data_IF_717820283179
#
_entry.id   IF_717820283179
#
_cell.length_a   1.000
_cell.length_b   1.000
_cell.length_c   1.000
_cell.angle_alpha   90.00
_cell.angle_beta   90.00
_cell.angle_gamma   90.00
#
_symmetry.space_group_name_H-M   'P 1'
#
loop_
_entity.id
_entity.type
_entity.pdbx_description
1 polymer ?
#
# COMPACT_ATOMS: atom_id res chain seq x y z
N UNK A 1 34.46 13.45 -11.06
CA UNK A 1 34.17 13.09 -11.98
C UNK A 1 32.91 12.89 -12.58
N UNK A 2 31.67 12.71 -11.75
CA UNK A 2 30.40 12.40 -11.96
C UNK A 2 29.55 13.58 -12.06
N UNK A 3 30.12 14.72 -11.19
CA UNK A 3 29.73 16.35 -11.47
C UNK A 3 30.03 16.68 -13.01
N UNK A 4 31.06 16.36 -13.48
CA UNK A 4 31.34 16.63 -15.35
C UNK A 4 30.61 16.27 -16.11
N UNK A 5 29.78 14.73 -15.84
CA UNK A 5 28.88 14.40 -16.36
C UNK A 5 27.20 14.23 -15.91
N UNK A 6 26.99 15.30 -16.41
CA UNK A 6 25.37 15.13 -15.65
C UNK A 6 24.15 14.00 -15.47
N UNK A 7 24.11 13.74 -16.55
CA UNK A 7 23.21 12.37 -17.09
C UNK A 7 23.74 11.16 -16.04
N UNK A 8 24.82 10.68 -16.33
CA UNK A 8 25.45 9.61 -15.36
C UNK A 8 25.66 10.13 -14.13
N UNK A 9 25.76 10.94 -13.45
CA UNK A 9 25.88 11.65 -12.44
C UNK A 9 24.67 11.39 -11.15
N UNK A 10 23.31 11.87 -12.43
CA UNK A 10 22.04 11.89 -11.76
C UNK A 10 21.77 10.75 -11.46
N UNK A 11 21.62 9.35 -12.56
CA UNK A 11 21.81 8.12 -12.00
C UNK A 11 22.15 7.79 -11.17
N UNK A 12 24.02 7.75 -10.77
CA UNK A 12 24.10 7.49 -9.65
C UNK A 12 23.95 8.23 -8.21
N UNK A 13 23.40 9.56 -8.51
CA UNK A 13 22.69 10.18 -7.54
C UNK A 13 21.35 9.86 -6.85
N UNK A 14 20.46 9.06 -7.81
CA UNK A 14 19.59 8.32 -7.72
C UNK A 14 19.65 7.04 -6.95
N UNK A 15 20.59 6.42 -7.33
CA UNK A 15 20.79 4.88 -6.74
C UNK A 15 21.72 5.38 -5.21
N UNK A 16 21.91 6.27 -5.07
CA UNK A 16 23.07 6.52 -3.55
C UNK A 16 21.93 6.99 -2.96
N UNK A 17 21.13 7.85 -3.23
CA UNK A 17 19.71 8.14 -2.62
C UNK A 17 18.69 7.40 -1.96
N UNK A 18 18.42 6.27 -3.10
CA UNK A 18 17.78 5.13 -2.19
C UNK A 18 18.66 4.14 -1.38
N UNK A 19 19.79 3.62 -1.81
CA UNK A 19 20.92 3.41 -0.99
C UNK A 19 20.88 3.75 0.35
N UNK A 20 21.22 5.42 0.73
CA UNK A 20 21.49 6.02 2.02
C UNK A 20 20.14 5.69 2.89
N UNK A 21 19.15 5.79 1.80
CA UNK A 21 17.78 5.51 2.40
C UNK A 21 17.24 4.26 3.06
N UNK A 22 18.17 3.30 2.44
CA UNK A 22 17.92 1.85 3.12
C UNK A 22 19.08 2.21 4.17
N UNK A 23 19.94 2.39 4.09
CA UNK A 23 20.74 1.94 5.17
C UNK A 23 20.28 2.82 6.18
N UNK A 24 19.98 4.32 6.24
CA UNK A 24 19.25 4.97 7.43
C UNK A 24 18.38 4.30 7.98
N UNK A 25 17.67 3.42 7.21
CA UNK A 25 16.12 2.87 7.14
C UNK A 25 16.54 1.41 8.17
N UNK A 26 17.69 0.57 7.94
CA UNK A 26 17.80 -0.53 8.62
C UNK A 26 18.11 -0.59 10.15
N UNK A 27 18.51 0.24 10.66
CA UNK A 27 18.99 -0.05 12.39
C UNK A 27 16.65 0.11 12.68
N UNK A 28 15.82 1.01 12.36
CA UNK A 28 15.11 0.89 12.66
C UNK A 28 14.37 -0.60 12.32
N UNK A 29 14.41 -1.13 11.00
CA UNK A 29 13.85 -1.93 10.33
C UNK A 29 14.43 -3.46 11.38
N UNK A 30 15.37 -3.48 11.77
CA UNK A 30 16.06 -4.63 12.66
C UNK A 30 15.45 -4.76 13.79
N UNK A 31 15.00 -3.00 14.68
CA UNK A 31 14.66 -3.13 15.66
C UNK A 31 13.28 -3.31 15.71
N UNK A 32 12.14 -3.04 14.56
CA UNK A 32 10.62 -3.51 14.27
C UNK A 32 10.79 -4.98 14.45
N UNK A 33 11.55 -5.55 13.76
CA UNK A 33 11.78 -6.93 13.46
C UNK A 33 11.50 -7.93 14.75
N UNK A 34 12.86 -7.19 15.76
CA UNK A 34 13.10 -7.68 17.05
C UNK A 34 11.77 -7.62 17.52
N UNK A 35 11.14 -6.50 17.82
CA UNK A 35 9.97 -5.84 18.67
C UNK A 35 8.99 -6.53 18.24
N UNK A 36 8.61 -7.10 16.70
CA UNK A 36 7.57 -8.07 16.34
C UNK A 36 7.72 -9.44 16.78
N UNK A 37 9.43 -9.86 16.48
CA UNK A 37 9.47 -11.16 17.54
C UNK A 37 9.19 -11.49 18.90
N UNK A 38 9.43 -10.73 19.75
CA UNK A 38 9.54 -10.59 21.02
C UNK A 38 7.91 -10.52 21.44
N UNK A 39 7.20 -10.08 20.46
CA UNK A 39 5.18 -9.87 20.67
C UNK A 39 4.94 -11.31 20.21
N UNK A 40 5.73 -11.95 19.53
CA UNK A 40 5.03 -13.37 18.84
C UNK A 40 4.16 -12.73 16.79
N UNK A 41 4.78 -11.64 16.49
CA UNK A 41 3.86 -11.45 15.30
C UNK A 41 4.96 -11.54 14.13
N UNK A 42 6.25 -11.85 14.11
CA UNK A 42 7.33 -11.77 13.15
C UNK A 42 8.58 -13.43 13.70
N UNK A 43 7.57 -14.20 12.37
CA UNK A 43 8.29 -15.91 12.69
C UNK A 43 9.47 -15.87 11.24
N UNK A 44 9.83 -14.49 10.80
CA UNK A 44 11.12 -14.94 10.10
C UNK A 44 12.55 -14.59 10.87
N UNK A 45 13.05 -15.14 10.43
CA UNK A 45 14.30 -15.09 10.92
C UNK A 45 15.72 -13.88 10.47
N UNK A 46 16.15 -13.51 11.38
CA UNK A 46 17.28 -12.36 10.83
C UNK A 46 18.12 -12.64 9.55
N UNK A 47 18.53 -13.17 9.59
CA UNK A 47 18.70 -13.85 7.87
C UNK A 47 17.81 -13.36 6.85
N UNK A 48 16.80 -13.90 6.80
CA UNK A 48 15.70 -13.74 5.66
C UNK A 48 15.23 -12.74 5.54
N UNK A 49 14.81 -11.74 6.84
CA UNK A 49 14.61 -10.38 6.85
C UNK A 49 16.14 -9.36 5.90
N UNK A 50 16.85 -9.84 6.05
CA UNK A 50 18.23 -9.16 5.63
C UNK A 50 18.06 -9.16 4.02
N UNK A 51 17.95 -10.73 3.80
CA UNK A 51 17.41 -11.06 2.42
C UNK A 51 16.46 -10.14 1.89
N UNK A 52 15.23 -9.87 2.34
CA UNK A 52 13.90 -9.23 2.36
C UNK A 52 14.17 -7.91 1.89
N UNK A 53 14.91 -7.59 2.84
CA UNK A 53 15.78 -6.17 2.89
C UNK A 53 16.53 -5.82 1.64
N UNK A 54 17.69 -6.54 1.51
CA UNK A 54 18.33 -6.70 0.23
C UNK A 54 17.60 -6.68 -1.07
N UNK A 55 16.72 -7.56 -1.56
CA UNK A 55 16.16 -7.34 -2.62
C UNK A 55 15.62 -6.40 -2.57
N UNK A 56 14.84 -5.67 -1.76
CA UNK A 56 13.76 -4.67 -1.74
C UNK A 56 14.15 -3.32 -2.18
N UNK A 57 16.10 -3.12 -1.36
CA UNK A 57 16.62 -2.79 -1.76
C UNK A 57 17.06 -2.15 -3.23
N UNK A 58 17.50 -3.80 -3.84
CA UNK A 58 17.72 -3.26 -5.40
C UNK A 58 16.69 -3.35 -6.19
N UNK A 59 15.20 -3.53 -5.45
CA UNK A 59 13.95 -3.66 -6.56
C UNK A 59 14.24 -1.79 -6.84
N UNK A 60 13.93 -1.23 -5.96
CA UNK A 60 13.75 -0.11 -5.00
C UNK A 60 14.90 1.12 -5.80
N UNK A 61 16.10 0.63 -5.84
CA UNK A 61 17.61 1.33 -6.41
C UNK A 61 17.40 1.16 -8.09
N UNK A 62 16.78 0.73 -8.37
CA UNK A 62 17.44 0.59 -10.20
C UNK A 62 15.84 1.72 -10.56
N UNK A 63 14.37 1.83 -10.37
CA UNK A 63 13.58 2.77 -10.51
C UNK A 63 14.46 4.11 -10.26
N UNK A 64 14.65 4.50 -8.37
CA UNK A 64 15.47 5.45 -8.10
C UNK A 64 16.53 6.15 -9.23
N UNK A 65 17.29 5.44 -9.92
CA UNK A 65 18.42 5.57 -10.52
C UNK A 65 18.19 6.22 -12.10
N UNK A 66 17.31 5.29 -12.55
CA UNK A 66 16.38 5.51 -13.87
C UNK A 66 15.15 7.03 -13.96
N UNK A 67 14.78 7.10 -12.68
CA UNK A 67 14.02 8.13 -12.18
C UNK A 67 14.68 9.50 -12.34
N UNK A 68 16.16 9.66 -11.59
CA UNK A 68 17.30 9.97 -11.30
C UNK A 68 17.91 10.97 -13.01
N UNK A 69 18.40 9.87 -13.58
CA UNK A 69 18.88 10.18 -14.69
C UNK A 69 17.54 10.93 -15.75
N UNK A 70 16.36 9.99 -15.67
CA UNK A 70 15.02 10.84 -16.76
C UNK A 70 14.87 12.34 -16.01
N UNK A 71 14.94 12.71 -14.41
CA UNK A 71 14.48 13.95 -14.40
C UNK A 71 15.70 14.98 -14.44
N UNK A 72 16.94 14.18 -14.71
CA UNK A 72 17.73 15.31 -15.29
C UNK A 72 17.78 15.75 -16.43
N UNK A 73 17.41 14.49 -17.54
CA UNK A 73 17.40 14.72 -18.53
C UNK A 73 16.50 15.75 -19.04
N UNK A 74 15.06 15.48 -18.47
CA UNK A 74 13.82 16.62 -18.71
C UNK A 74 13.99 18.00 -17.91
N UNK A 75 14.57 18.08 -17.32
CA UNK A 75 14.93 19.62 -16.36
C UNK A 75 15.88 20.19 -17.13
N UNK A 76 16.87 19.81 -17.69
CA UNK A 76 17.88 20.06 -18.96
C UNK A 76 17.35 20.68 -20.21
N UNK A 77 16.25 19.70 -20.42
CA UNK A 77 15.57 19.94 -21.89
C UNK A 77 14.32 20.94 -21.49
N UNK A 78 13.73 20.72 -20.90
CA UNK A 78 12.24 21.37 -20.52
C UNK A 78 12.28 22.64 -19.94
N UNK A 79 13.00 22.80 -19.00
CA UNK A 79 13.36 23.66 -18.09
C UNK A 79 11.70 24.07 -17.26
N UNK A 80 11.40 25.41 -17.76
CA UNK A 80 9.58 25.53 -16.63
C UNK A 80 8.91 24.83 -17.52
N UNK A 81 9.04 23.69 -17.96
CA UNK A 81 7.97 22.91 -18.55
C UNK A 81 8.30 20.76 -18.32
N UNK A 82 9.39 21.30 -16.98
CA UNK A 82 9.51 20.17 -16.68
C UNK A 82 8.31 18.93 -15.97
N UNK A 83 8.03 20.01 -15.28
CA UNK A 83 6.85 18.84 -14.41
C UNK A 83 5.86 18.62 -15.44
N UNK A 84 5.79 19.07 -16.41
CA UNK A 84 4.61 18.38 -17.62
C UNK A 84 4.76 16.76 -17.77
N UNK A 85 6.13 16.86 -18.02
CA UNK A 85 6.39 15.55 -18.50
C UNK A 85 6.99 14.45 -17.62
N UNK A 86 7.15 15.58 -16.48
CA UNK A 86 7.32 14.36 -15.13
C UNK A 86 6.41 13.83 -14.72
N UNK A 87 5.43 14.54 -14.57
CA UNK A 87 3.78 14.18 -14.27
C UNK A 87 3.26 13.07 -14.91
N UNK A 88 3.63 13.49 -16.37
CA UNK A 88 3.04 12.23 -16.95
C UNK A 88 3.74 10.42 -17.05
N UNK A 89 5.55 11.02 -16.70
CA UNK A 89 5.97 9.73 -16.27
C UNK A 89 6.05 8.68 -14.91
N UNK A 90 5.51 9.93 -14.04
CA UNK A 90 5.27 9.38 -12.86
C UNK A 90 3.95 8.87 -12.17
N UNK A 91 2.61 9.26 -13.62
CA UNK A 91 1.73 9.02 -13.79
C UNK A 91 1.54 7.25 -14.55
N UNK A 92 2.33 7.29 -15.25
CA UNK A 92 2.84 5.71 -16.11
C UNK A 92 3.45 4.85 -15.17
N UNK A 93 4.10 5.33 -14.48
CA UNK A 93 5.15 4.96 -13.40
C UNK A 93 4.06 4.05 -12.47
N UNK A 94 3.12 4.98 -11.89
CA UNK A 94 2.42 4.80 -10.70
C UNK A 94 0.86 3.23 -11.36
N UNK A 95 0.90 3.70 -13.04
CA UNK A 95 -0.03 2.71 -13.49
C UNK A 95 0.58 1.51 -13.79
N UNK A 96 1.99 1.44 -13.81
CA UNK A 96 2.77 0.28 -14.39
C UNK A 96 3.12 -0.01 -12.96
N UNK A 97 3.28 0.38 -11.65
CA UNK A 97 3.73 -0.11 -10.35
C UNK A 97 1.88 -1.23 -9.47
N UNK A 98 1.28 -0.52 -10.04
CA UNK A 98 -0.02 -0.92 -9.89
C UNK A 98 -0.30 -2.55 -10.34
N UNK A 99 0.00 -2.87 -11.91
CA UNK A 99 0.13 -3.58 -12.38
C UNK A 99 0.88 -4.62 -12.84
N UNK A 100 2.20 -4.24 -12.15
CA UNK A 100 3.55 -5.39 -11.93
C UNK A 100 3.53 -6.14 -10.55
N UNK A 101 2.82 -5.01 -9.60
CA UNK A 101 3.22 -5.32 -8.43
C UNK A 101 2.53 -6.89 -7.87
N UNK A 102 1.37 -7.27 -8.26
CA UNK A 102 0.84 -8.46 -8.38
C UNK A 102 1.75 -9.54 -8.72
N UNK A 103 2.00 -9.30 -10.32
CA UNK A 103 2.30 -9.70 -11.21
C UNK A 103 4.39 -10.42 -11.20
N UNK A 104 4.76 -9.46 -10.54
CA UNK A 104 6.67 -9.50 -10.36
C UNK A 104 6.51 -9.18 -9.58
N UNK A 105 6.56 -8.51 -8.43
CA UNK A 105 6.94 -8.06 -7.15
C UNK A 105 6.62 -8.77 -5.70
N UNK A 106 5.27 -8.90 -5.93
CA UNK A 106 4.90 -9.76 -4.94
C UNK A 106 5.57 -11.26 -5.09
N UNK A 107 5.76 -12.14 -5.95
CA UNK A 107 5.87 -13.65 -5.77
C UNK A 107 7.81 -13.38 -5.98
N UNK A 108 8.56 -12.60 -5.91
CA UNK A 108 9.70 -12.04 -5.06
C UNK A 108 9.67 -12.43 -3.48
N UNK A 109 8.63 -12.27 -3.19
CA UNK A 109 8.32 -12.00 -1.09
C UNK A 109 7.82 -13.26 -1.10
N UNK A 110 6.65 -13.42 -1.82
CA UNK A 110 6.28 -14.71 -0.81
C UNK A 110 5.81 -15.43 -2.35
N UNK A 111 5.18 -16.98 -1.51
CA UNK A 111 4.78 -18.09 -3.02
C UNK A 111 3.44 -17.92 -2.84
N UNK A 112 2.88 -18.08 -4.05
CA UNK A 112 1.54 -17.84 -4.09
C UNK A 112 0.57 -19.39 -4.66
N UNK A 113 0.07 -20.19 -3.85
CA UNK A 113 -0.21 -21.24 -4.61
C UNK A 113 -2.46 -21.15 -4.93
N UNK A 114 -2.71 -21.60 -5.83
CA UNK A 114 -4.28 -21.93 -5.99
C UNK A 114 -4.78 -22.50 -4.94
N UNK A 115 -5.47 -22.03 -4.35
CA UNK A 115 -6.16 -22.54 -2.92
C UNK A 115 -7.34 -23.49 -3.23
N UNK A 116 -6.59 -25.08 -2.75
CA UNK A 116 -7.44 -26.39 -2.91
C UNK A 116 -8.80 -26.02 -3.24
N UNK A 117 -9.38 -27.33 -3.39
CA UNK A 117 -11.05 -27.21 -3.47
C UNK A 117 -11.48 -27.50 -2.25
N UNK A 118 -12.27 -26.74 -1.60
CA UNK A 118 -12.56 -27.29 -0.10
C UNK A 118 -13.27 -25.73 0.01
N UNK A 119 -14.02 -25.54 1.35
CA UNK A 119 -15.00 -24.84 2.06
C UNK A 119 -14.76 -23.62 1.99
N UNK A 120 -13.23 -23.35 2.13
CA UNK A 120 -13.06 -21.94 2.17
C UNK A 120 -13.27 -21.25 0.37
N UNK A 121 -12.48 -21.79 -0.38
CA UNK A 121 -12.41 -21.57 -1.95
C UNK A 121 -14.10 -21.42 -2.46
N UNK A 122 -15.00 -22.64 -2.00
CA UNK A 122 -16.05 -22.50 -2.36
C UNK A 122 -17.24 -21.14 -1.80
N UNK A 123 -16.36 -20.86 -0.45
CA UNK A 123 -17.04 -20.02 0.42
C UNK A 123 -16.93 -18.17 -0.29
N UNK A 124 -15.56 -18.43 -1.00
CA UNK A 124 -15.20 -17.01 -1.82
C UNK A 124 -15.61 -16.97 -2.80
N UNK A 125 -15.94 -18.06 -3.55
CA UNK A 125 -16.57 -18.33 -5.06
C UNK A 125 -17.79 -17.34 -5.01
N UNK A 126 -18.82 -18.39 -3.63
CA UNK A 126 -20.25 -18.00 -3.81
C UNK A 126 -20.56 -16.80 -3.22
N UNK A 127 -19.49 -16.23 -2.47
CA UNK A 127 -19.63 -14.41 -2.16
C UNK A 127 -19.49 -13.72 -3.11
N UNK A 128 -18.41 -14.06 -3.88
CA UNK A 128 -17.87 -13.41 -5.24
C UNK A 128 -19.58 -13.41 -6.09
N UNK A 129 -19.85 -14.50 -6.33
CA UNK A 129 -21.03 -15.03 -7.29
C UNK A 129 -22.41 -14.11 -6.44
N UNK A 130 -22.43 -13.97 -5.45
CA UNK A 130 -23.62 -13.15 -5.08
C UNK A 130 -23.29 -11.43 -4.67
N UNK A 131 -21.94 -11.34 -4.32
CA UNK A 131 -21.58 -9.66 -5.08
C UNK A 131 -21.66 -9.59 -6.59
N UNK A 132 -21.89 -10.49 -7.54
CA UNK A 132 -21.68 -10.00 -9.00
C UNK A 132 -20.17 -9.76 -8.76
N UNK A 133 -19.65 -10.48 -8.66
CA UNK A 133 -17.89 -9.85 -9.17
C UNK A 133 -17.67 -10.98 -9.34
N UNK A 134 -17.02 -10.64 -10.45
CA UNK A 134 -15.99 -11.42 -11.61
C UNK A 134 -14.61 -11.90 -10.57
N UNK A 135 -14.24 -13.11 -10.12
CA UNK A 135 -13.38 -13.20 -9.06
C UNK A 135 -12.10 -14.27 -10.40
N UNK A 136 -10.84 -14.07 -11.10
CA UNK A 136 -10.77 -15.35 -12.03
C UNK A 136 -9.70 -16.71 -11.47
N UNK A 137 -9.23 -15.95 -10.25
CA UNK A 137 -8.58 -17.03 -9.06
C UNK A 137 -8.74 -16.97 -7.88
N UNK A 138 -8.43 -18.19 -6.75
CA UNK A 138 -8.52 -17.75 -5.55
C UNK A 138 -7.03 -18.26 -4.62
N UNK A 139 -6.25 -17.87 -4.05
CA UNK A 139 -4.33 -17.48 -3.96
C UNK A 139 -4.27 -18.13 -2.34
N UNK A 140 -4.08 -18.78 -2.10
CA UNK A 140 -3.38 -18.60 -0.82
C UNK A 140 -2.26 -18.47 -0.57
N UNK A 141 -1.37 -17.66 0.08
CA UNK A 141 -0.01 -16.76 0.53
C UNK A 141 0.34 -16.84 1.78
N UNK A 142 2.11 -17.56 1.37
CA UNK A 142 2.99 -18.20 2.55
C UNK A 142 2.84 -17.37 3.74
N UNK A 143 1.76 -16.12 4.30
CA UNK A 143 2.24 -15.47 5.12
C UNK A 143 2.76 -15.99 6.46
N UNK A 144 2.57 -17.05 6.63
CA UNK A 144 3.13 -17.56 7.91
C UNK A 144 4.81 -17.97 8.10
N UNK A 145 5.15 -17.57 7.20
CA UNK A 145 6.65 -17.91 7.01
C UNK A 145 7.34 -16.86 7.52
N UNK A 146 6.43 -15.27 7.24
CA UNK A 146 7.20 -14.15 8.33
C UNK A 146 6.48 -13.98 9.06
N UNK A 147 4.99 -13.92 9.23
CA UNK A 147 4.37 -12.62 10.28
C UNK A 147 3.51 -13.90 10.64
N UNK A 148 2.67 -14.30 12.09
CA UNK A 148 1.44 -14.23 12.44
C UNK A 148 -0.16 -13.49 11.96
N UNK A 149 0.15 -12.49 11.95
CA UNK A 149 -0.52 -11.52 11.49
C UNK A 149 -1.78 -12.05 10.28
N UNK A 150 -3.00 -11.84 10.16
CA UNK A 150 -4.02 -12.26 9.53
C UNK A 150 -4.46 -11.40 8.79
N UNK A 151 -4.55 -11.24 7.07
CA UNK A 151 -5.00 -10.91 6.25
C UNK A 151 -5.43 -11.42 5.22
N UNK A 152 -6.72 -10.76 4.26
CA UNK A 152 -6.79 -10.73 2.59
C UNK A 152 -6.63 -9.95 1.87
N UNK A 153 -6.35 -10.01 0.57
CA UNK A 153 -6.45 -8.36 -0.39
C UNK A 153 -7.36 -8.66 -2.24
N UNK A 154 -7.65 -8.46 -2.34
CA UNK A 154 -7.81 -8.39 -3.55
C UNK A 154 -6.92 -7.85 -4.81
N UNK A 155 -6.54 -8.64 -5.45
CA UNK A 155 -5.26 -7.86 -6.56
C UNK A 155 -6.12 -8.04 -7.64
N UNK A 156 -5.45 -7.11 -8.83
CA UNK A 156 -5.45 -7.51 -10.50
C UNK A 156 -6.87 -6.39 -10.62
N UNK A 157 -6.96 -6.31 -12.19
CA UNK A 157 -7.84 -5.44 -12.81
C UNK A 157 -8.85 -6.26 -14.07
N UNK A 158 -10.40 -6.26 -14.31
CA UNK A 158 -11.15 -6.89 -14.92
C UNK A 158 -10.66 -8.13 -15.07
N UNK A 159 -10.20 -9.51 -15.72
CA UNK A 159 -10.52 -11.08 -15.95
C UNK A 159 -9.33 -11.07 -14.88
N UNK A 160 -8.20 -10.26 -14.56
CA UNK A 160 -6.68 -10.71 -13.71
C UNK A 160 -7.35 -10.24 -11.87
N UNK A 161 -8.59 -10.35 -12.01
CA UNK A 161 -8.65 -10.14 -10.38
C UNK A 161 -8.44 -11.34 -10.02
N UNK A 162 -8.01 -11.45 -8.75
CA UNK A 162 -7.72 -12.77 -7.88
C UNK A 162 -7.81 -12.15 -6.26
N UNK A 163 -8.29 -13.24 -5.56
CA UNK A 163 -8.50 -13.01 -4.41
C UNK A 163 -7.21 -13.93 -3.97
N UNK A 164 -6.66 -13.31 -2.87
CA UNK A 164 -5.88 -13.26 -2.04
C UNK A 164 -5.80 -13.51 -0.64
N UNK A 165 -5.77 -14.91 0.01
CA UNK A 165 -5.98 -15.01 1.60
C UNK A 165 -4.55 -15.85 2.25
N UNK A 166 -4.35 -15.08 3.43
CA UNK A 166 -3.44 -15.43 4.23
C UNK A 166 -3.69 -16.65 4.61
N UNK A 167 -2.44 -17.40 4.71
CA UNK A 167 -2.47 -19.19 5.41
C UNK A 167 -2.65 -18.75 6.51
N UNK A 168 -2.26 -18.42 7.17
CA UNK A 168 -2.53 -17.51 9.02
C UNK A 168 -4.32 -17.39 9.07
N UNK A 169 -5.03 -16.54 8.02
CA UNK A 169 -6.25 -16.09 7.93
C UNK A 169 -7.96 -17.48 7.57
N UNK A 170 -6.83 -18.45 6.71
CA UNK A 170 -7.64 -19.91 6.40
C UNK A 170 -7.53 -20.83 7.60
N UNK A 171 -6.66 -20.63 8.30
CA UNK A 171 -6.55 -21.87 9.61
C UNK A 171 -7.30 -21.30 10.97
N UNK A 172 -7.44 -19.95 10.55
CA UNK A 172 -7.86 -19.63 12.15
C UNK A 172 -9.03 -19.01 12.30
N UNK A 173 -9.55 -18.35 11.10
CA UNK A 173 -10.68 -17.57 10.93
C UNK A 173 -12.02 -18.58 11.09
N UNK A 174 -12.95 -18.09 12.21
CA UNK A 174 -14.03 -19.61 12.04
C UNK A 174 -15.22 -19.14 10.66
N UNK A 175 -16.16 -19.30 10.13
CA UNK A 175 -16.63 -19.33 9.48
C UNK A 175 -17.33 -17.74 9.22
N UNK A 176 -18.14 -17.07 10.15
CA UNK A 176 -18.44 -15.80 10.40
C UNK A 176 -17.50 -14.36 9.83
N UNK A 177 -16.04 -14.98 10.42
CA UNK A 177 -14.84 -14.26 10.71
C UNK A 177 -14.59 -13.95 8.99
N UNK A 178 -14.25 -15.49 8.87
CA UNK A 178 -13.41 -15.28 7.08
C UNK A 178 -15.08 -14.43 6.53
N UNK A 179 -16.36 -15.07 6.54
CA UNK A 179 -17.11 -14.56 5.41
C UNK A 179 -17.23 -12.97 5.70
N UNK A 180 -16.96 -12.89 6.77
CA UNK A 180 -16.80 -10.95 6.87
C UNK A 180 -15.71 -10.45 6.42
N UNK A 181 -14.53 -11.48 6.32
CA UNK A 181 -13.01 -10.71 5.66
C UNK A 181 -13.41 -10.60 4.39
N UNK A 182 -14.02 -11.40 3.73
CA UNK A 182 -14.01 -11.84 2.08
C UNK A 182 -14.84 -11.15 1.47
N UNK A 183 -16.18 -10.31 2.64
CA UNK A 183 -17.22 -9.56 2.36
C UNK A 183 -16.35 -8.31 2.41
N UNK A 184 -15.54 -8.22 2.71
CA UNK A 184 -14.97 -6.50 2.93
C UNK A 184 -14.49 -6.85 1.72
N UNK A 185 -13.27 -7.71 1.25
CA UNK A 185 -12.70 -7.60 0.49
C UNK A 185 -13.42 -7.28 -1.27
N UNK A 186 -14.67 -7.83 -1.17
CA UNK A 186 -15.60 -7.83 -2.58
C UNK A 186 -16.11 -6.39 -2.49
N UNK A 187 -16.00 -5.79 -1.48
CA UNK A 187 -16.36 -4.23 -0.76
C UNK A 187 -16.00 -3.46 -1.52
N UNK A 188 -14.21 -3.50 -1.87
CA UNK A 188 -13.63 -2.65 -2.60
C UNK A 188 -13.63 -3.18 -3.74
N UNK A 189 -13.70 -4.38 -4.11
CA UNK A 189 -14.03 -4.45 -5.85
C UNK A 189 -15.16 -4.01 -6.26
N UNK A 190 -16.15 -3.98 -5.63
CA UNK A 190 -17.70 -3.68 -6.17
C UNK A 190 -17.79 -2.28 -6.25
N UNK A 191 -16.94 -1.69 -5.19
CA UNK A 191 -16.86 -0.02 -4.98
C UNK A 191 -15.85 -0.02 -6.25
N UNK A 192 -14.69 -0.21 -6.92
CA UNK A 192 -14.03 0.17 -7.58
C UNK A 192 -13.40 1.00 -7.01
N UNK A 193 -12.57 0.55 -5.84
CA UNK A 193 -11.85 1.22 -5.42
C UNK A 193 -10.56 1.72 -5.53
N UNK A 194 -9.48 0.40 -6.42
CA UNK A 194 -8.34 0.95 -6.83
C UNK A 194 -8.32 1.10 -7.40
N UNK A 195 -9.53 1.24 -8.93
CA UNK A 195 -9.62 2.76 -10.17
C UNK A 195 -9.82 3.52 -9.77
N UNK A 196 -10.71 4.01 -8.63
CA UNK A 196 -11.25 5.56 -8.07
C UNK A 196 -9.52 6.10 -7.24
N UNK A 197 -8.93 5.36 -6.68
CA UNK A 197 -7.49 5.59 -5.91
C UNK A 197 -6.52 5.79 -6.86
N UNK A 198 -6.67 5.46 -7.77
CA UNK A 198 -5.91 5.21 -9.33
C UNK A 198 -6.09 6.74 -10.34
N UNK A 199 -7.40 6.95 -10.08
CA UNK A 199 -8.00 8.03 -10.65
C UNK A 199 -7.61 9.69 -10.15
N UNK A 200 -7.93 9.39 -8.78
CA UNK A 200 -7.61 10.09 -7.52
C UNK A 200 -5.93 10.46 -7.88
N UNK A 201 -5.26 9.67 -7.91
CA UNK A 201 -3.26 10.22 -7.90
C UNK A 201 -3.17 10.66 -8.99
N UNK A 202 -3.88 10.10 -10.53
CA UNK A 202 -3.36 10.55 -11.59
C UNK A 202 -3.86 12.18 -11.58
N UNK A 203 -5.13 12.67 -10.91
CA UNK A 203 -5.37 14.14 -10.41
C UNK A 203 -4.28 14.83 -9.46
N UNK A 204 -4.00 14.55 -8.65
CA UNK A 204 -3.01 14.71 -8.01
C UNK A 204 -1.40 14.76 -8.29
N UNK A 205 -1.05 13.80 -8.95
CA UNK A 205 0.11 13.61 -9.63
C UNK A 205 1.02 15.09 -9.61
N UNK A 206 0.15 15.93 -10.90
CA UNK A 206 0.80 17.01 -11.63
C UNK A 206 0.85 18.59 -10.93
N UNK A 207 -0.25 18.36 -9.58
CA UNK A 207 -0.13 19.18 -8.62
C UNK A 207 0.90 19.27 -7.72
N UNK A 208 1.41 17.80 -7.32
CA UNK A 208 2.62 17.87 -6.74
C UNK A 208 4.01 17.77 -7.23
N UNK A 209 4.06 17.17 -8.43
CA UNK A 209 4.99 17.43 -9.15
C UNK A 209 5.49 19.27 -9.95
N UNK A 210 4.70 19.72 -9.73
CA UNK A 210 4.63 20.95 -10.20
C UNK A 210 5.12 21.85 -8.77
N UNK A 211 4.94 21.55 -7.80
CA UNK A 211 5.11 21.87 -6.15
C UNK A 211 6.81 21.26 -5.84
N UNK A 212 7.18 20.43 -6.18
CA UNK A 212 8.91 19.72 -6.29
C UNK A 212 9.33 20.53 -7.21
N UNK A 213 8.94 20.63 -8.46
CA UNK A 213 9.92 21.66 -9.40
C UNK A 213 9.73 23.17 -8.71
N UNK A 214 9.07 23.70 -8.58
CA UNK A 214 8.63 25.19 -7.77
C UNK A 214 9.63 25.25 -6.68
N UNK A 215 9.64 24.26 -5.44
CA UNK A 215 10.50 24.42 -4.61
C UNK A 215 12.10 23.97 -4.81
N UNK A 216 12.46 23.24 -5.30
CA UNK A 216 13.66 22.49 -6.03
C UNK A 216 14.32 24.09 -6.28
N UNK A 217 13.49 24.62 -7.70
CA UNK A 217 14.37 25.58 -8.29
C UNK A 217 14.15 26.74 -7.38
N UNK A 218 13.55 27.07 -6.08
CA UNK A 218 13.78 28.18 -5.22
C UNK A 218 14.80 27.84 -4.51
N UNK A 219 15.21 26.48 -4.19
CA UNK A 219 15.88 26.30 -2.94
C UNK A 219 17.31 26.21 -3.96
N UNK A 220 17.29 25.81 -4.85
CA UNK A 220 18.66 25.53 -5.98
C UNK A 220 19.49 27.17 -5.96
N UNK A 221 18.17 27.87 -6.31
CA UNK A 221 18.88 29.23 -6.84
C UNK A 221 19.06 30.39 -5.39
N UNK A 222 18.21 29.99 -4.49
CA UNK A 222 18.47 30.46 -3.19
C UNK A 222 20.61 30.51 -2.75
N UNK A 223 20.70 29.32 -3.16
CA UNK A 223 21.93 28.56 -2.31
C UNK A 223 23.08 29.02 -3.28
N UNK A 224 22.32 29.77 -5.00
CA UNK A 224 23.99 30.00 -5.91
C UNK A 224 24.21 28.58 -6.66
N UNK A 225 23.30 27.77 -6.74
CA UNK A 225 23.67 25.74 -7.14
C UNK A 225 23.19 26.07 -8.36
N UNK A 226 24.23 25.08 -9.61
CA UNK A 226 23.92 24.87 -10.82
C UNK A 226 22.80 23.97 -10.71
N UNK A 227 21.72 24.59 -11.07
CA UNK A 227 20.61 23.80 -11.34
C UNK A 227 20.64 22.46 -12.68
N UNK A 228 22.04 22.51 -13.12
CA UNK A 228 22.24 21.47 -14.28
C UNK A 228 22.91 20.58 -13.50
N UNK A 229 23.51 20.79 -12.08
CA UNK A 229 24.51 19.66 -11.36
C UNK A 229 23.82 18.38 -10.75
N UNK A 230 24.23 17.51 -10.93
CA UNK A 230 23.40 15.94 -10.50
C UNK A 230 22.82 16.37 -8.94
N UNK A 231 23.45 17.07 -8.18
CA UNK A 231 22.58 17.81 -6.77
C UNK A 231 21.31 18.17 -6.38
N UNK A 232 21.01 18.88 -7.90
CA UNK A 232 19.49 18.21 -8.20
C UNK A 232 18.36 17.18 -7.56
N UNK A 233 19.46 16.13 -7.76
CA UNK A 233 18.37 14.96 -7.86
C UNK A 233 18.32 14.54 -6.27
N UNK A 234 19.17 14.84 -4.86
CA UNK A 234 18.57 14.56 -3.46
C UNK A 234 17.83 16.02 -3.51
N UNK A 235 17.84 16.79 -3.88
CA UNK A 235 16.62 18.07 -3.40
C UNK A 235 15.14 17.45 -4.04
N UNK A 236 15.39 17.06 -5.69
CA UNK A 236 14.05 16.75 -5.58
C UNK A 236 13.60 15.87 -4.87
N UNK A 237 14.11 14.46 -4.43
CA UNK A 237 14.15 13.37 -3.25
C UNK A 237 13.43 14.07 -2.86
N UNK A 238 13.86 14.98 -1.73
CA UNK A 238 13.68 15.17 -0.57
C UNK A 238 12.23 16.49 -0.87
N UNK A 239 11.41 17.24 -1.63
CA UNK A 239 10.46 17.70 -2.02
C UNK A 239 9.60 16.73 -2.11
N UNK A 240 9.94 15.62 -2.86
CA UNK A 240 8.76 14.77 -3.42
C UNK A 240 8.27 14.02 -2.14
N UNK A 241 9.28 13.91 -1.28
CA UNK A 241 8.96 13.11 0.26
C UNK A 241 7.92 13.98 0.75
N UNK A 242 8.80 15.26 1.34
CA UNK A 242 7.77 16.28 1.82
C UNK A 242 6.39 16.23 1.41
N UNK A 243 6.09 16.42 -0.21
CA UNK A 243 5.13 16.38 -0.72
C UNK A 243 4.22 15.65 -0.22
N UNK A 244 4.67 13.86 -0.56
CA UNK A 244 4.06 12.69 -0.44
C UNK A 244 3.60 12.35 0.98
N UNK A 245 4.31 12.99 2.14
CA UNK A 245 4.06 12.81 3.50
C UNK A 245 2.93 13.97 3.59
N UNK A 246 2.60 15.00 3.06
CA UNK A 246 2.04 16.24 3.22
C UNK A 246 0.02 15.48 2.17
N UNK A 247 0.47 14.95 1.47
CA UNK A 247 -0.61 14.09 0.53
C UNK A 247 -1.29 12.77 1.74
N UNK A 248 -0.51 12.52 2.07
CA UNK A 248 -0.52 11.13 3.09
C UNK A 248 -2.23 11.61 3.99
N UNK A 249 -2.11 12.69 4.34
CA UNK A 249 -3.09 13.37 5.63
C UNK A 249 -4.17 13.05 4.54
N UNK A 250 -4.75 13.90 3.72
CA UNK A 250 -6.22 13.49 2.91
C UNK A 250 -5.94 12.20 2.05
N UNK A 251 -4.99 11.31 1.85
CA UNK A 251 -5.24 10.20 1.55
C UNK A 251 -5.92 9.77 2.48
N UNK A 252 -5.02 9.32 4.08
CA UNK A 252 -5.88 8.56 4.85
C UNK A 252 -7.19 8.74 5.35
N UNK A 253 -7.50 10.03 5.28
CA UNK A 253 -9.01 10.42 5.22
C UNK A 253 -10.71 9.57 4.40
N UNK A 254 -9.73 9.37 3.20
CA UNK A 254 -10.22 9.23 2.20
C UNK A 254 -10.34 8.04 2.22
N UNK A 255 -9.13 7.08 2.40
CA UNK A 255 -9.02 5.66 2.94
C UNK A 255 -10.03 5.12 3.90
N UNK A 256 -10.12 6.19 5.41
CA UNK A 256 -11.27 5.34 6.22
C UNK A 256 -12.18 5.39 6.27
N UNK A 257 -12.89 6.50 5.13
CA UNK A 257 -14.07 6.52 4.18
C UNK A 257 -14.96 5.44 3.30
N UNK A 258 -13.53 5.14 2.47
CA UNK A 258 -13.57 4.03 1.85
C UNK A 258 -13.56 2.62 2.57
N UNK A 259 -13.21 2.40 3.30
CA UNK A 259 -13.27 0.76 4.56
C UNK A 259 -13.97 1.34 5.20
N UNK A 260 -14.90 1.84 5.82
CA UNK A 260 -16.02 1.68 6.50
C UNK A 260 -17.35 1.46 5.42
N UNK A 261 -17.14 2.19 4.35
CA UNK A 261 -18.20 1.54 2.83
C UNK A 261 -17.86 0.03 2.69
N UNK A 262 -16.30 -0.75 2.63
CA UNK A 262 -16.51 -1.71 2.31
C UNK A 262 -17.10 -2.74 3.56
N UNK A 263 -16.68 -1.78 4.98
CA UNK A 263 -17.52 -3.35 6.24
C UNK A 263 -19.11 -2.68 5.90
N UNK A 264 -19.50 -1.78 5.45
CA UNK A 264 -21.04 -1.64 5.62
C UNK A 264 -21.59 -2.79 4.41
N UNK A 265 -20.55 -2.89 3.20
CA UNK A 265 -21.02 -3.41 2.28
C UNK A 265 -20.83 -5.44 2.83
N UNK A 266 -19.44 -5.32 3.46
CA UNK A 266 -19.45 -6.71 3.79
C UNK A 266 -20.35 -7.26 4.67
N UNK A 267 -21.14 -6.78 5.33
CA UNK A 267 -22.49 -6.42 6.38
C UNK A 267 -23.83 -6.92 5.89
N UNK A 268 -24.08 -6.05 4.48
CA UNK A 268 -25.27 -6.45 3.85
C UNK A 268 -24.97 -7.11 2.69
N UNK A 269 -24.04 -7.56 2.32
CA UNK A 269 -23.96 -8.74 1.48
C UNK A 269 -23.77 -10.69 2.27
N UNK A 270 -23.30 -10.15 3.94
CA UNK A 270 -23.46 -11.60 4.83
C UNK A 270 -24.37 -11.53 4.82
N UNK A 271 -25.36 -10.72 5.25
CA UNK A 271 -26.50 -10.86 6.61
C UNK A 271 -25.62 -10.95 7.44
N UNK A 272 -24.62 -10.57 8.28
CA UNK A 272 -23.80 -11.20 9.76
C UNK A 272 -22.93 -9.75 10.03
N UNK A 273 -23.97 -9.15 10.82
CA UNK A 273 -23.10 -8.07 11.26
C UNK A 273 -22.04 -8.48 12.83
N UNK A 274 -22.42 -9.55 13.50
CA UNK A 274 -21.72 -10.30 14.49
C UNK A 274 -20.58 -11.21 14.11
N UNK A 275 -20.24 -11.38 12.77
CA UNK A 275 -19.06 -12.04 11.98
C UNK A 275 -18.44 -10.96 11.82
N UNK A 276 -18.77 -9.85 11.84
CA UNK A 276 -17.80 -8.80 11.44
C UNK A 276 -17.01 -8.40 12.75
N UNK A 277 -18.12 -8.00 13.98
CA UNK A 277 -17.61 -7.53 15.33
C UNK A 277 -16.41 -8.61 15.66
N UNK A 278 -16.49 -9.87 15.36
CA UNK A 278 -15.72 -11.07 15.50
C UNK A 278 -14.69 -10.84 15.10
N UNK A 279 -14.79 -10.99 14.35
CA UNK A 279 -13.71 -10.55 13.20
C UNK A 279 -13.20 -9.39 12.95
N UNK A 280 -13.34 -8.02 13.78
CA UNK A 280 -12.52 -7.06 14.18
C UNK A 280 -11.47 -7.41 15.70
N UNK A 281 -12.43 -7.90 16.49
CA UNK A 281 -11.64 -8.36 17.63
C UNK A 281 -10.62 -9.62 17.31
N UNK A 282 -10.86 -10.03 16.41
CA UNK A 282 -10.20 -11.16 16.35
C UNK A 282 -8.82 -10.98 15.57
N UNK A 283 -8.69 -9.76 14.39
CA UNK A 283 -7.86 -9.10 14.26
C UNK A 283 -7.03 -7.73 15.01
N UNK A 284 -7.89 -7.20 15.67
CA UNK A 284 -7.04 -6.78 16.86
C UNK A 284 -6.18 -7.23 17.62
N UNK A 285 -6.79 -8.58 17.98
CA UNK A 285 -5.84 -9.50 18.96
C UNK A 285 -4.86 -10.17 17.81
N UNK A 286 -4.73 -10.55 17.26
CA UNK A 286 -3.85 -11.47 16.45
C UNK A 286 -2.46 -10.47 15.93
N UNK A 287 -2.96 -9.40 15.23
CA UNK A 287 -1.89 -8.31 14.82
C UNK A 287 -1.71 -7.23 16.15
N UNK A 288 -2.05 -7.35 17.41
CA UNK A 288 -1.55 -6.73 18.61
C UNK A 288 -2.05 -5.20 18.12
N UNK A 289 -3.08 -5.00 17.35
CA UNK A 289 -3.01 -3.04 16.93
C UNK A 289 -4.04 -2.18 18.20
N UNK A 290 -3.80 -1.46 18.46
CA UNK A 290 -4.05 -0.48 19.22
C UNK A 290 -5.65 -0.49 18.53
N UNK A 291 -6.54 -0.24 19.66
CA UNK A 291 -8.50 -0.50 19.35
C UNK A 291 -8.58 0.72 19.26
N UNK A 292 -7.86 1.86 19.69
CA UNK A 292 -8.61 3.27 19.94
C UNK A 292 -7.27 4.35 20.18
N UNK A 293 -6.43 4.58 18.71
CA UNK A 293 -5.78 5.22 19.06
C UNK A 293 -6.04 6.77 18.89
N UNK A 294 -4.80 7.48 19.57
CA UNK A 294 -5.34 8.90 20.16
C UNK A 294 -5.57 9.50 19.00
N UNK A 295 -6.64 10.60 19.16
CA UNK A 295 -7.38 11.68 17.69
C UNK A 295 -5.97 11.69 16.43
N UNK A 296 -5.20 12.57 17.22
CA UNK A 296 -4.31 13.00 16.24
C UNK A 296 -3.43 11.91 15.84
N UNK A 297 -3.10 10.58 16.38
CA UNK A 297 -2.01 9.89 15.23
C UNK A 297 -3.29 9.10 14.36
N UNK A 298 -4.52 9.09 14.87
CA UNK A 298 -5.42 8.46 13.78
C UNK A 298 -5.32 9.39 12.18
N UNK A 299 -5.32 10.83 12.60
CA UNK A 299 -5.31 11.40 11.90
C UNK A 299 -4.52 11.85 10.87
N UNK A 300 -3.09 11.56 11.65
CA UNK A 300 -2.28 11.61 10.59
C UNK A 300 -1.99 10.24 9.85
N UNK A 301 -2.00 9.11 10.21
CA UNK A 301 -1.36 7.44 10.12
C UNK A 301 -2.37 7.05 9.53
N UNK A 302 -3.78 6.91 10.23
CA UNK A 302 -4.89 5.76 9.99
C UNK A 302 -5.38 6.17 8.51
N UNK A 303 -4.95 4.22 8.45
CA UNK A 303 -5.13 4.34 6.80
C UNK A 303 -6.53 4.04 7.14
N UNK A 304 -7.22 2.81 7.97
CA UNK A 304 -8.87 2.66 8.38
C UNK A 304 -9.08 3.37 9.40
N UNK A 305 -10.55 3.08 9.88
CA UNK A 305 -10.99 3.73 10.97
C UNK A 305 -10.56 3.03 12.46
N UNK A 306 -11.02 3.41 13.29
CA UNK A 306 -10.59 2.52 14.94
C UNK A 306 -11.04 1.19 15.18
N UNK A 307 -10.52 0.14 15.91
CA UNK A 307 -11.22 -1.26 15.81
C UNK A 307 -12.67 -1.05 16.43
N UNK A 308 -12.61 0.27 17.19
CA UNK A 308 -13.89 0.76 18.37
C UNK A 308 -14.90 1.09 16.79
N UNK A 309 -14.64 2.20 16.11
CA UNK A 309 -15.27 2.74 15.14
C UNK A 309 -16.00 1.60 13.82
N UNK A 310 -15.11 0.45 13.61
CA UNK A 310 -15.77 -0.62 12.74
C UNK A 310 -16.65 -1.59 13.16
N UNK A 311 -17.23 -1.52 14.89
CA UNK A 311 -17.41 -2.61 15.69
C UNK A 311 -18.93 -2.10 15.60
N UNK A 312 -18.52 -0.21 15.56
CA UNK A 312 -19.88 0.28 16.18
C UNK A 312 -20.61 0.54 14.59
N UNK A 313 -19.89 0.44 13.82
CA UNK A 313 -20.72 0.22 12.24
C UNK A 313 -21.40 -1.05 12.16
N UNK A 314 -20.96 -2.23 12.83
CA UNK A 314 -21.62 -3.79 13.11
C UNK A 314 -22.72 -3.15 13.51
N UNK A 315 -22.75 -3.09 14.97
CA UNK A 315 -23.52 -2.50 16.03
C UNK A 315 -25.03 -1.86 15.59
N UNK A 316 -24.59 -0.81 14.67
CA UNK A 316 -25.65 0.39 14.26
C UNK A 316 -26.27 -0.76 13.07
N UNK A 317 -25.79 -1.58 12.22
CA UNK A 317 -26.57 -2.39 11.67
C UNK A 317 -27.37 -3.33 12.59
N UNK A 318 -27.15 -4.16 13.37
CA UNK A 318 -28.05 -4.81 14.48
C UNK A 318 -29.15 -3.99 14.91
N UNK A 319 -29.12 -2.63 15.51
CA UNK A 319 -29.92 -1.81 15.65
C UNK A 319 -31.36 -1.84 14.98
N UNK A 320 -30.88 -1.27 13.86
CA UNK A 320 -32.12 -1.08 12.00
C UNK A 320 -32.57 -1.90 11.97
N UNK A 321 -32.45 -3.46 11.72
CA UNK A 321 -32.92 -4.64 11.42
C UNK A 321 -33.63 -5.26 12.97
N UNK A 322 -33.86 -4.48 14.66
CA UNK A 322 -34.91 -4.71 15.17
C UNK A 322 -36.33 -3.79 15.01
N UNK A 323 -35.96 -2.71 14.35
CA UNK A 323 -37.30 -2.05 14.13
C UNK A 323 -38.08 -1.74 13.09
N UNK A 324 -37.26 -2.53 12.09
CA UNK A 324 -38.25 -3.28 10.82
C UNK A 324 -39.47 -4.48 11.36
N UNK A 325 -39.18 -5.42 12.18
CA UNK A 325 -39.90 -6.41 12.21
C UNK A 325 -41.16 -6.12 13.43
#
# INVERSE_FOLDING_TARGET
>A
WLGRRPLPGALAAGALVSLVLALTGLPFDIAAWQLGRDYGLVNQTLGDRLLDWLLATVVTAIPAALGGLLAMALWRRLKGRFWIAASFLVAIWAVITVWLWPVVISPLFNDFDPLPDGPARTGVLRLAERAGVEVGEVYEVDASRRSSTLNAYVNGIGPTKQVVIYDNAIRTLNRGEFTALVGHELGHVKAADLRRGLLFALLVIPLGVLFVQLATAAALRRNGDDLRSPALIPVIALWMALAAFALQIPGNALSRQVEAKADRYSIALTGDPQGLVDLQVRLAKANLSDVDPPAFWQFMFGTHPSTFDRIAIAEGAKGGSRDEG
#
